data_IF_885177710067
#
_entry.id   IF_885177710067
#
_cell.length_a   1.000
_cell.length_b   1.000
_cell.length_c   1.000
_cell.angle_alpha   90.00
_cell.angle_beta   90.00
_cell.angle_gamma   90.00
#
_symmetry.space_group_name_H-M   'P 1'
#
loop_
_entity.id
_entity.type
_entity.pdbx_description
1 polymer ?
#
# COMPACT_ATOMS: atom_id res chain seq x y z
N UNK A 1 -14.12 11.63 2.33
CA UNK A 1 -12.85 10.60 2.54
C UNK A 1 -12.50 10.68 0.83
N UNK A 2 -11.38 10.66 0.80
CA UNK A 2 -10.32 10.63 -0.47
C UNK A 2 -10.21 9.31 -0.77
N UNK A 3 -11.00 8.70 -1.77
CA UNK A 3 -10.75 6.83 -1.85
C UNK A 3 -10.05 7.02 -3.42
N UNK A 4 -9.71 5.83 -3.17
CA UNK A 4 -8.59 5.63 -4.18
C UNK A 4 -9.77 5.21 -5.68
N UNK A 5 -9.81 5.53 -7.00
CA UNK A 5 -10.43 4.76 -8.07
C UNK A 5 -10.35 3.24 -7.86
N UNK A 6 -11.38 2.62 -8.43
CA UNK A 6 -11.14 1.03 -8.36
C UNK A 6 -10.37 0.17 -9.05
N UNK A 7 -9.93 1.17 -9.97
CA UNK A 7 -8.98 0.28 -10.92
C UNK A 7 -7.52 0.51 -10.11
N UNK A 8 -6.95 1.86 -9.58
CA UNK A 8 -5.73 2.48 -8.92
C UNK A 8 -6.11 1.00 -7.42
N UNK A 9 -7.26 0.93 -6.83
CA UNK A 9 -6.92 0.04 -6.03
C UNK A 9 -6.96 -1.70 -6.22
N UNK A 10 -7.40 -1.61 -7.24
CA UNK A 10 -7.03 -3.35 -7.91
C UNK A 10 -5.72 -3.20 -8.40
N UNK A 11 -5.12 -2.50 -8.99
CA UNK A 11 -3.55 -2.43 -9.36
C UNK A 11 -2.73 -3.24 -8.29
N UNK A 12 -3.28 -2.00 -7.31
CA UNK A 12 -2.32 -2.34 -5.94
C UNK A 12 -2.63 -3.22 -5.50
N UNK A 13 -3.80 -3.61 -5.33
CA UNK A 13 -4.67 -4.81 -4.52
C UNK A 13 -3.37 -6.12 -5.15
N UNK A 14 -3.38 -6.14 -6.27
CA UNK A 14 -2.92 -7.39 -7.54
C UNK A 14 -1.46 -7.58 -6.58
N UNK A 15 -0.70 -6.05 -6.22
CA UNK A 15 0.85 -6.35 -6.10
C UNK A 15 0.87 -6.62 -4.67
N UNK A 16 -0.12 -6.56 -3.77
CA UNK A 16 0.22 -6.57 -2.31
C UNK A 16 -0.33 -7.96 -1.88
N UNK A 17 -1.14 -8.81 -2.53
CA UNK A 17 -2.39 -10.14 -2.29
C UNK A 17 -1.28 -10.60 -2.23
N UNK A 18 -0.19 -10.92 -3.16
CA UNK A 18 0.59 -12.18 -2.92
C UNK A 18 0.95 -12.42 -1.73
N UNK A 19 1.34 -11.31 -1.18
CA UNK A 19 2.19 -11.42 0.26
C UNK A 19 1.24 -11.90 1.50
N UNK A 20 -0.13 -11.73 1.28
CA UNK A 20 -1.08 -12.14 2.41
C UNK A 20 -1.25 -13.95 1.99
N UNK A 21 -1.79 -14.05 3.46
CA UNK A 21 -2.51 -15.65 3.31
C UNK A 21 -3.74 -15.76 2.84
N UNK A 22 -4.35 -14.76 3.18
CA UNK A 22 -6.07 -14.38 2.98
C UNK A 22 -6.83 -14.13 1.73
N UNK A 23 -7.17 -15.07 1.17
CA UNK A 23 -8.23 -15.55 -0.17
C UNK A 23 -9.04 -13.97 -0.50
N UNK A 24 -9.37 -13.51 0.36
CA UNK A 24 -10.12 -12.43 0.35
C UNK A 24 -9.50 -11.25 0.94
N UNK A 25 -8.49 -11.19 0.88
CA UNK A 25 -7.61 -9.87 1.28
C UNK A 25 -8.21 -8.90 0.83
N UNK A 26 -8.78 -7.61 1.48
CA UNK A 26 -9.00 -6.12 0.69
C UNK A 26 -7.98 -5.43 0.80
N UNK A 27 -7.41 -4.26 0.23
CA UNK A 27 -6.42 -3.60 0.67
C UNK A 27 -6.97 -2.71 1.02
N UNK A 28 -6.07 -2.29 2.52
CA UNK A 28 -6.80 -1.84 3.33
C UNK A 28 -5.80 -0.16 3.35
N UNK A 29 -6.01 0.96 2.95
CA UNK A 29 -5.46 2.03 3.31
C UNK A 29 -5.91 3.50 3.69
N UNK A 30 -5.41 4.05 4.50
CA UNK A 30 -5.87 5.34 4.77
C UNK A 30 -5.11 6.89 3.74
N UNK A 31 -5.86 7.84 3.38
CA UNK A 31 -5.53 8.84 2.67
C UNK A 31 -5.55 9.71 3.84
N UNK A 32 -4.60 10.39 4.02
CA UNK A 32 -4.43 11.89 4.74
C UNK A 32 -4.66 13.57 4.49
N UNK A 33 -5.03 14.36 4.80
CA UNK A 33 -5.34 15.35 4.27
C UNK A 33 -3.93 16.13 3.66
N UNK A 34 -2.86 16.09 4.26
CA UNK A 34 -1.26 15.94 3.51
C UNK A 34 -1.04 15.32 2.32
N UNK A 35 -1.94 14.70 1.44
CA UNK A 35 -1.71 14.02 0.33
C UNK A 35 -0.54 12.89 0.70
N UNK A 36 -0.82 11.80 1.59
CA UNK A 36 -0.30 10.60 2.03
C UNK A 36 -1.05 9.97 2.25
N UNK A 37 -1.01 8.69 1.41
CA UNK A 37 -1.48 7.47 1.33
C UNK A 37 -0.54 6.94 2.34
N UNK A 38 -1.16 5.85 3.33
CA UNK A 38 -1.21 5.03 4.07
C UNK A 38 -1.73 3.73 3.55
N UNK A 39 -0.96 2.35 2.97
CA UNK A 39 -1.54 0.87 2.87
C UNK A 39 -0.29 -0.03 3.80
N UNK A 40 -1.75 -0.58 4.98
CA UNK A 40 -1.15 -1.15 5.50
C UNK A 40 -1.75 -2.73 4.83
N UNK A 41 -0.22 -3.78 5.54
CA UNK A 41 -0.09 -5.47 5.15
C UNK A 41 0.54 -5.52 6.32
N UNK A 42 -0.35 -6.51 6.54
CA UNK A 42 -0.16 -7.40 7.37
C UNK A 42 0.92 -7.98 7.82
N UNK A 43 2.40 -7.94 8.68
CA UNK A 43 3.37 -8.93 8.50
C UNK A 43 3.28 -10.26 8.27
N UNK A 44 3.28 -10.78 7.49
CA UNK A 44 3.45 -12.28 6.85
C UNK A 44 4.57 -12.90 7.43
N UNK A 45 5.06 -13.91 8.37
CA UNK A 45 6.67 -14.15 8.94
C UNK A 45 7.46 -15.01 7.66
N UNK A 46 7.16 -14.61 6.42
CA UNK A 46 7.66 -15.53 5.51
C UNK A 46 8.05 -14.51 3.89
N UNK A 47 6.76 -13.60 3.48
CA UNK A 47 7.02 -12.78 2.54
C UNK A 47 7.26 -11.07 2.63
N UNK A 48 8.34 -10.29 3.11
CA UNK A 48 7.96 -9.21 2.90
C UNK A 48 7.99 -8.47 1.37
N UNK A 49 6.84 -7.71 1.26
CA UNK A 49 6.68 -6.79 -0.05
C UNK A 49 8.03 -6.10 -0.34
N UNK A 50 8.71 -6.40 -1.06
CA UNK A 50 9.72 -5.83 -2.03
C UNK A 50 9.75 -4.58 -2.21
N UNK A 51 11.26 -3.71 -2.82
CA UNK A 51 11.00 -2.45 -2.81
C UNK A 51 10.72 -2.45 -3.83
N UNK A 52 10.65 -3.32 -5.20
CA UNK A 52 10.49 -3.01 -6.27
C UNK A 52 8.96 -3.01 -6.77
N UNK A 53 8.05 -3.60 -5.66
CA UNK A 53 6.94 -3.65 -5.68
C UNK A 53 6.07 -2.29 -5.13
N UNK A 54 6.98 -1.89 -4.13
CA UNK A 54 6.45 -0.17 -3.41
C UNK A 54 6.88 0.61 -4.54
N UNK A 55 8.14 0.92 -5.57
CA UNK A 55 7.90 1.09 -6.78
C UNK A 55 7.18 1.02 -7.87
N UNK A 56 6.62 -0.05 -8.05
CA UNK A 56 5.45 -0.12 -9.03
C UNK A 56 3.98 0.43 -8.17
N UNK A 57 4.01 0.49 -6.58
CA UNK A 57 2.98 1.09 -6.02
C UNK A 57 2.92 2.77 -6.53
N UNK A 58 3.88 3.24 -6.06
CA UNK A 58 4.55 4.30 -6.57
C UNK A 58 4.36 5.50 -7.89
N UNK A 59 4.58 4.43 -8.56
CA UNK A 59 4.77 4.65 -9.95
C UNK A 59 2.87 4.41 -10.11
N UNK A 60 1.66 3.81 -9.73
CA UNK A 60 0.53 3.55 -10.17
C UNK A 60 -0.35 4.88 -9.08
N UNK A 61 0.28 5.23 -8.17
CA UNK A 61 -0.30 6.22 -7.54
C UNK A 61 0.17 7.46 -7.74
N UNK A 62 1.06 7.55 -8.98
CA UNK A 62 1.68 8.95 -9.56
C UNK A 62 2.65 9.84 -8.59
N UNK A 63 3.03 9.00 -7.30
CA UNK A 63 3.28 9.63 -6.09
C UNK A 63 4.91 8.87 -5.63
N UNK A 64 5.63 9.54 -4.61
CA UNK A 64 6.85 9.06 -3.97
C UNK A 64 6.61 8.10 -3.10
N UNK A 65 7.16 7.09 -2.74
CA UNK A 65 7.29 5.95 -1.64
C UNK A 65 7.96 7.19 -0.89
N UNK A 66 7.88 7.14 0.43
CA UNK A 66 8.64 8.40 1.80
C UNK A 66 8.55 7.21 2.77
N UNK A 67 8.07 6.29 2.75
CA UNK A 67 9.01 5.40 3.73
C UNK A 67 7.93 4.44 4.72
N UNK A 68 8.20 3.72 5.08
CA UNK A 68 7.59 2.49 6.14
C UNK A 68 7.64 2.51 7.54
N UNK A 69 6.86 2.28 8.10
CA UNK A 69 6.63 2.09 10.11
C UNK A 69 6.13 0.83 10.31
N UNK A 70 6.49 -0.06 11.24
CA UNK A 70 5.72 -1.22 11.68
C UNK A 70 5.12 -1.35 12.77
N UNK A 71 3.68 -0.87 12.82
CA UNK A 71 2.82 -0.96 14.09
C UNK A 71 2.00 -1.88 14.22
N UNK A 72 2.03 -2.60 15.41
CA UNK A 72 1.13 -3.98 15.64
C UNK A 72 1.16 -5.16 14.90
N UNK A 73 2.80 -5.52 14.65
CA UNK A 73 2.69 -6.50 13.06
C UNK A 73 2.12 -6.01 12.20
N UNK A 74 2.20 -4.91 11.79
CA UNK A 74 1.64 -4.78 10.34
C UNK A 74 2.46 -3.06 9.86
N UNK A 75 2.31 -3.38 8.58
CA UNK A 75 3.57 -2.69 8.12
C UNK A 75 2.78 -1.58 7.48
N UNK A 76 3.17 -0.15 7.43
CA UNK A 76 2.33 0.93 6.80
C UNK A 76 3.17 1.75 6.27
N UNK A 77 3.04 1.58 4.92
CA UNK A 77 3.75 1.96 3.66
C UNK A 77 3.45 3.49 3.31
N UNK A 78 3.95 4.20 3.20
CA UNK A 78 3.54 5.93 3.05
C UNK A 78 4.10 6.35 1.98
N UNK A 79 3.10 6.80 0.70
CA UNK A 79 3.32 7.27 -0.34
C UNK A 79 2.68 8.77 -0.12
N UNK A 80 3.39 10.15 -1.12
CA UNK A 80 3.05 11.08 -1.24
C UNK A 80 2.56 11.03 -2.55
N UNK A 81 1.38 11.44 -2.53
CA UNK A 81 0.37 11.53 -4.04
C UNK A 81 1.43 13.05 -4.55
N UNK A 82 0.49 13.12 -5.46
CA UNK A 82 0.76 14.54 -6.64
C UNK A 82 -0.17 15.61 -5.72
N UNK A 83 0.42 16.66 -6.19
CA UNK A 83 -0.34 17.68 -5.87
C UNK A 83 -1.20 17.93 -6.95
#
# INVERSE_FOLDING_TARGET
MVDLDKETEEKILNIVKPYHKEKDYILNYLITDDHVINIFSSINIGKAITTEDLTKIADILNGEFIGFKIVNQEYRFAFKLPE
#
